data_IF_709678450678
#
_entry.id   IF_709678450678
#
_cell.length_a   1.000
_cell.length_b   1.000
_cell.length_c   1.000
_cell.angle_alpha   90.00
_cell.angle_beta   90.00
_cell.angle_gamma   90.00
#
_symmetry.space_group_name_H-M   'P 1'
#
loop_
_entity.id
_entity.type
_entity.pdbx_description
1 polymer ?
#
# COMPACT_ATOMS: atom_id res chain seq x y z
N UNK A 1 87.18 33.12 14.44
CA UNK A 1 86.26 31.99 15.03
C UNK A 1 84.62 32.20 14.02
N UNK A 2 84.30 31.52 13.25
CA UNK A 2 83.34 31.21 12.67
C UNK A 2 81.78 31.14 13.40
N UNK A 3 81.03 32.15 13.35
CA UNK A 3 79.59 31.42 13.72
C UNK A 3 78.69 31.70 12.15
N UNK A 4 78.29 30.50 11.81
CA UNK A 4 77.26 30.42 10.60
C UNK A 4 75.83 30.25 10.98
N UNK A 5 75.11 31.11 10.75
CA UNK A 5 73.77 30.62 11.07
C UNK A 5 73.03 30.36 9.85
N UNK A 6 72.30 29.02 9.61
CA UNK A 6 71.20 28.36 9.16
C UNK A 6 70.36 28.69 9.35
N UNK A 7 68.78 29.18 8.98
CA UNK A 7 67.99 29.38 9.39
C UNK A 7 67.35 28.11 7.99
N UNK A 8 66.58 27.37 8.61
CA UNK A 8 65.49 26.29 7.67
C UNK A 8 64.11 26.73 7.82
N UNK A 9 63.66 27.13 6.73
CA UNK A 9 62.39 27.70 6.67
C UNK A 9 61.58 25.88 6.22
N UNK A 10 60.62 25.83 6.94
CA UNK A 10 60.08 24.71 6.87
C UNK A 10 58.41 25.02 6.05
N UNK A 11 58.56 24.56 4.73
CA UNK A 11 57.43 24.94 4.50
C UNK A 11 56.06 23.41 4.88
N UNK A 12 55.21 23.92 5.45
CA UNK A 12 54.02 22.93 6.05
C UNK A 12 52.91 23.27 4.96
N UNK A 13 52.71 22.22 4.04
CA UNK A 13 51.85 21.99 2.94
C UNK A 13 50.32 21.61 3.78
N UNK A 14 49.71 22.64 4.61
CA UNK A 14 48.16 22.40 4.79
C UNK A 14 47.40 22.20 3.64
N UNK A 15 47.27 20.60 3.27
CA UNK A 15 45.98 20.24 2.41
C UNK A 15 44.62 20.25 3.24
N UNK A 16 44.36 21.50 2.83
CA UNK A 16 42.94 21.37 3.34
C UNK A 16 42.14 20.66 1.89
N UNK A 17 41.44 19.46 2.94
CA UNK A 17 40.51 18.96 2.54
C UNK A 17 39.15 19.65 2.79
N UNK A 18 38.36 20.42 1.91
CA UNK A 18 37.52 21.38 1.93
C UNK A 18 36.14 20.63 1.95
N UNK A 19 35.61 19.88 2.78
CA UNK A 19 34.36 18.80 3.10
C UNK A 19 33.67 20.07 2.35
N UNK A 20 33.28 19.31 0.91
CA UNK A 20 32.33 19.89 0.36
C UNK A 20 30.92 20.10 0.65
N UNK A 21 30.28 21.28 1.47
CA UNK A 21 29.07 21.36 2.29
C UNK A 21 28.33 20.82 0.94
N UNK A 22 27.24 20.19 0.74
CA UNK A 22 26.56 20.10 -0.35
C UNK A 22 25.71 20.89 -0.42
N UNK A 23 25.61 21.68 -1.82
CA UNK A 23 24.24 22.73 -1.45
C UNK A 23 23.07 22.61 -2.59
N UNK A 24 22.26 23.19 -2.51
CA UNK A 24 21.15 23.59 -3.40
C UNK A 24 21.17 23.83 -4.91
N UNK A 25 20.62 23.16 -5.64
CA UNK A 25 20.53 23.50 -7.30
C UNK A 25 20.30 22.26 -8.18
N UNK A 26 20.48 22.37 -9.15
CA UNK A 26 19.97 21.22 -10.02
C UNK A 26 20.86 20.31 -10.44
N UNK A 27 20.66 19.25 -10.36
CA UNK A 27 20.91 17.75 -10.34
C UNK A 27 21.41 17.42 -11.68
N UNK A 28 20.37 17.86 -12.46
CA UNK A 28 20.39 17.38 -14.15
C UNK A 28 19.29 18.06 -14.61
N UNK A 29 19.18 19.14 -15.96
CA UNK A 29 18.61 19.56 -16.47
C UNK A 29 18.10 19.34 -18.21
N UNK A 30 18.60 18.08 -18.25
CA UNK A 30 18.86 17.20 -19.73
C UNK A 30 19.87 17.16 -20.15
N UNK A 31 20.88 18.55 -20.10
CA UNK A 31 21.76 18.40 -20.67
C UNK A 31 23.46 17.95 -20.33
N UNK A 32 23.74 18.29 -18.73
CA UNK A 32 24.90 17.96 -18.32
C UNK A 32 24.53 16.60 -17.32
N UNK A 33 25.30 15.88 -17.67
CA UNK A 33 25.14 14.58 -16.73
C UNK A 33 26.61 14.42 -16.35
N UNK A 34 27.40 15.46 -16.18
CA UNK A 34 29.49 15.27 -15.74
C UNK A 34 28.83 14.72 -13.82
N UNK A 35 27.66 15.34 -13.85
CA UNK A 35 27.57 15.03 -12.01
C UNK A 35 26.98 13.92 -11.89
N UNK A 36 27.09 12.94 -12.71
CA UNK A 36 26.43 11.37 -12.85
C UNK A 36 27.77 10.56 -13.09
N UNK A 37 27.87 9.55 -11.94
CA UNK A 37 28.79 8.49 -12.45
C UNK A 37 27.15 7.37 -13.19
N UNK A 38 27.23 7.05 -14.42
CA UNK A 38 27.32 5.70 -15.42
C UNK A 38 27.39 4.58 -15.15
N UNK A 39 26.40 3.33 -15.08
CA UNK A 39 27.15 2.40 -15.31
C UNK A 39 25.76 1.77 -16.05
N UNK A 40 25.81 0.31 -17.06
CA UNK A 40 25.44 -0.25 -17.77
C UNK A 40 24.91 0.61 -18.81
N UNK A 41 23.42 0.45 -19.46
CA UNK A 41 22.38 0.94 -20.74
C UNK A 41 22.30 2.24 -19.87
N UNK A 42 23.07 3.62 -19.73
CA UNK A 42 22.58 4.80 -19.49
C UNK A 42 22.94 5.83 -20.35
N UNK A 43 21.87 6.45 -21.12
CA UNK A 43 22.31 7.96 -22.20
C UNK A 43 21.20 8.92 -21.68
N UNK A 44 22.13 10.05 -22.30
CA UNK A 44 21.51 11.51 -22.32
C UNK A 44 20.96 11.51 -24.15
N UNK A 45 19.73 11.83 -24.51
CA UNK A 45 19.60 11.93 -25.38
C UNK A 45 18.12 13.04 -25.67
N UNK A 46 18.55 13.89 -26.79
CA UNK A 46 17.23 15.21 -26.33
C UNK A 46 16.52 15.14 -25.38
N UNK A 47 17.50 16.02 -24.02
CA UNK A 47 17.23 16.06 -23.02
C UNK A 47 16.85 15.44 -21.55
N UNK A 48 16.55 14.24 -22.06
CA UNK A 48 16.10 12.59 -21.35
C UNK A 48 17.78 11.89 -20.85
N UNK A 49 17.92 11.79 -19.63
CA UNK A 49 18.39 10.87 -19.12
C UNK A 49 17.37 9.49 -19.18
N UNK A 50 17.53 8.39 -20.32
CA UNK A 50 17.69 6.63 -20.02
C UNK A 50 18.04 5.55 -19.50
N UNK A 51 17.58 5.26 -18.82
CA UNK A 51 18.01 4.10 -17.95
C UNK A 51 17.34 2.71 -18.79
N UNK A 52 18.20 1.48 -18.95
CA UNK A 52 17.09 0.95 -19.17
C UNK A 52 18.15 -0.39 -19.09
N UNK A 53 17.48 -1.87 -18.66
CA UNK A 53 17.70 -3.12 -18.17
C UNK A 53 18.46 -2.89 -16.70
N UNK A 54 18.47 -3.78 -16.21
CA UNK A 54 18.52 -4.73 -14.94
C UNK A 54 19.84 -4.28 -14.15
N UNK A 55 20.66 -3.69 -15.03
CA UNK A 55 22.30 -3.46 -14.42
C UNK A 55 22.63 -1.75 -14.60
N UNK A 56 21.94 -1.15 -14.75
CA UNK A 56 21.49 0.39 -15.46
C UNK A 56 21.61 1.08 -14.16
N UNK A 57 22.79 2.06 -13.98
CA UNK A 57 22.56 2.86 -12.55
C UNK A 57 23.30 4.18 -13.27
N UNK A 58 22.50 5.23 -12.25
CA UNK A 58 23.08 6.63 -12.43
C UNK A 58 23.14 6.82 -11.01
N UNK A 59 24.60 7.31 -10.41
CA UNK A 59 24.43 8.03 -9.03
C UNK A 59 25.31 9.25 -9.08
N UNK A 60 25.09 9.62 -8.39
CA UNK A 60 25.70 11.30 -8.15
C UNK A 60 27.29 10.82 -7.76
N UNK A 61 28.25 11.71 -7.92
CA UNK A 61 29.61 11.51 -8.27
C UNK A 61 29.81 12.00 -6.32
N UNK A 62 29.63 13.51 -6.47
CA UNK A 62 29.45 14.45 -5.41
C UNK A 62 28.07 14.67 -4.52
N UNK A 63 28.07 14.84 -3.24
CA UNK A 63 27.03 14.95 -2.46
C UNK A 63 27.02 14.03 -1.26
N UNK A 64 26.60 14.51 -0.09
CA UNK A 64 26.70 14.44 1.23
C UNK A 64 25.35 14.95 1.48
N UNK A 65 24.56 14.69 1.27
CA UNK A 65 23.07 15.39 1.83
C UNK A 65 22.67 14.68 2.86
N UNK A 66 22.01 15.31 4.03
CA UNK A 66 21.30 14.89 5.10
C UNK A 66 20.07 15.28 5.33
N UNK A 67 19.79 16.48 5.16
CA UNK A 67 18.20 17.18 5.22
C UNK A 67 17.84 17.91 3.64
N UNK A 68 16.87 17.54 3.19
CA UNK A 68 16.68 17.94 1.62
C UNK A 68 15.40 17.99 0.89
N UNK A 69 14.66 18.86 -0.22
CA UNK A 69 13.82 18.55 -1.05
C UNK A 69 14.69 18.37 -1.59
N UNK A 70 14.19 16.91 -2.04
CA UNK A 70 14.39 16.12 -3.82
C UNK A 70 13.63 15.80 -4.87
N UNK A 71 13.40 17.11 -6.07
CA UNK A 71 12.13 16.52 -7.16
C UNK A 71 12.68 16.22 -8.41
N UNK A 72 12.24 15.34 -8.99
CA UNK A 72 12.66 14.50 -9.91
C UNK A 72 11.19 14.42 -11.30
N UNK A 73 11.91 14.73 -12.14
CA UNK A 73 10.47 14.84 -13.56
C UNK A 73 10.81 13.54 -14.02
N UNK A 74 9.71 12.23 -14.03
CA UNK A 74 10.07 11.35 -14.58
C UNK A 74 8.88 10.48 -15.04
N UNK A 75 9.38 9.86 -16.17
CA UNK A 75 8.46 8.75 -16.80
C UNK A 75 9.10 6.84 -17.05
N UNK A 76 7.97 6.72 -17.15
CA UNK A 76 8.58 4.92 -17.29
C UNK A 76 7.23 4.71 -18.65
N UNK A 77 8.38 3.73 -19.25
CA UNK A 77 7.78 2.85 -20.45
C UNK A 77 7.24 2.24 -20.31
N UNK A 78 7.00 0.59 -20.88
CA UNK A 78 5.85 -0.07 -20.48
C UNK A 78 7.25 -1.51 -19.94
N UNK A 79 6.66 -2.00 -18.85
CA UNK A 79 7.77 -2.53 -17.76
C UNK A 79 8.72 -1.89 -17.34
N UNK A 80 9.10 -0.64 -17.13
CA UNK A 80 10.31 0.05 -16.73
C UNK A 80 9.67 0.03 -15.14
N UNK A 81 11.04 -0.31 -14.68
CA UNK A 81 10.57 -0.56 -12.93
C UNK A 81 12.38 0.33 -12.50
N UNK A 82 12.29 -0.04 -11.06
CA UNK A 82 13.38 0.63 -10.31
C UNK A 82 13.36 1.46 -9.38
N UNK A 83 14.56 2.13 -8.93
CA UNK A 83 14.09 3.27 -7.39
C UNK A 83 15.59 4.37 -7.62
N UNK A 84 14.60 5.28 -7.05
CA UNK A 84 15.24 6.29 -6.79
C UNK A 84 15.98 6.31 -5.02
N UNK A 85 17.29 6.14 -5.13
CA UNK A 85 17.72 6.10 -4.04
C UNK A 85 18.08 7.16 -3.12
N UNK A 86 18.17 7.71 -1.85
CA UNK A 86 18.68 8.68 -0.62
C UNK A 86 19.79 7.95 0.35
N UNK A 87 20.64 8.72 0.65
CA UNK A 87 21.75 8.99 1.83
C UNK A 87 22.62 7.40 1.78
N UNK A 88 22.48 7.29 0.30
CA UNK A 88 22.95 6.16 0.14
C UNK A 88 24.48 6.21 -0.57
N UNK A 89 25.39 5.12 -0.58
CA UNK A 89 26.85 5.35 -1.18
C UNK A 89 26.71 4.83 -2.73
N UNK A 90 28.11 5.35 -3.30
CA UNK A 90 28.33 4.56 -4.36
C UNK A 90 28.30 3.38 -5.19
N UNK A 91 28.02 2.24 -4.24
CA UNK A 91 27.43 0.87 -4.37
C UNK A 91 25.91 0.80 -4.14
N UNK A 92 25.01 1.27 -3.30
CA UNK A 92 23.66 1.42 -3.07
C UNK A 92 23.67 0.14 -2.39
N UNK A 93 24.32 0.03 -1.29
CA UNK A 93 24.04 -0.65 -0.18
C UNK A 93 23.46 -0.36 1.29
N UNK A 94 22.92 1.18 1.04
CA UNK A 94 22.26 1.64 2.52
C UNK A 94 21.23 2.74 1.95
N UNK A 95 21.52 2.93 2.78
CA UNK A 95 20.30 4.41 2.98
C UNK A 95 18.66 3.94 2.34
N UNK A 96 18.14 4.85 1.93
CA UNK A 96 16.34 4.44 1.47
C UNK A 96 16.41 4.42 -0.30
N UNK A 97 14.95 3.72 -0.23
CA UNK A 97 14.71 3.77 -1.79
C UNK A 97 13.27 3.49 -2.03
N UNK A 98 13.00 4.74 -2.78
CA UNK A 98 11.52 5.23 -3.51
C UNK A 98 11.35 4.05 -4.87
N UNK A 99 10.01 3.14 -4.74
CA UNK A 99 10.15 2.56 -5.82
C UNK A 99 9.53 3.33 -6.92
N UNK A 100 10.03 2.96 -8.03
CA UNK A 100 9.54 3.48 -9.73
C UNK A 100 9.09 2.02 -9.99
N UNK A 101 7.95 2.08 -10.23
CA UNK A 101 6.17 0.86 -11.11
C UNK A 101 5.36 1.42 -10.96
N UNK A 102 5.16 1.40 -12.32
CA UNK A 102 4.01 2.19 -12.77
C UNK A 102 2.67 0.60 -13.65
N UNK A 103 3.73 -0.38 -13.59
CA UNK A 103 2.94 -1.35 -14.26
C UNK A 103 2.07 -2.37 -13.07
N UNK A 104 0.63 -1.96 -13.54
CA UNK A 104 -0.40 -2.29 -12.93
C UNK A 104 -0.46 -4.06 -13.17
N UNK A 105 0.19 -4.89 -14.22
CA UNK A 105 0.09 -6.16 -14.64
C UNK A 105 1.21 -6.85 -13.48
N UNK A 106 2.03 -5.85 -12.62
CA UNK A 106 3.35 -6.86 -12.02
C UNK A 106 2.29 -7.59 -11.10
N UNK A 107 3.24 -8.85 -11.10
CA UNK A 107 3.30 -9.72 -9.45
C UNK A 107 3.17 -9.32 -8.54
N UNK A 108 4.18 -8.23 -8.22
CA UNK A 108 4.72 -7.59 -6.68
C UNK A 108 3.77 -5.78 -7.15
N UNK A 109 2.28 -6.37 -7.12
CA UNK A 109 1.36 -5.51 -6.86
C UNK A 109 1.25 -4.19 -5.80
N UNK A 110 2.45 -4.64 -4.67
CA UNK A 110 2.29 -4.07 -3.51
C UNK A 110 3.47 -3.43 -3.40
N UNK A 111 4.46 -2.27 -4.57
CA UNK A 111 5.46 -2.09 -4.73
C UNK A 111 5.04 -0.80 -5.97
N UNK A 112 4.18 -0.15 -5.25
CA UNK A 112 3.93 1.07 -7.15
C UNK A 112 4.81 2.27 -6.47
N UNK A 113 4.82 3.06 -7.57
CA UNK A 113 5.80 4.32 -7.68
C UNK A 113 5.73 4.96 -6.60
N UNK A 114 6.47 5.68 -5.65
CA UNK A 114 6.31 6.75 -4.15
C UNK A 114 6.35 5.62 -3.48
N UNK A 115 6.32 4.11 -3.18
CA UNK A 115 6.42 3.37 -2.04
C UNK A 115 8.09 3.34 -1.49
N UNK A 116 8.02 3.80 -0.17
CA UNK A 116 9.33 3.49 0.89
C UNK A 116 9.62 2.01 0.83
N UNK A 117 10.71 1.78 0.12
CA UNK A 117 10.45 -0.15 -0.04
C UNK A 117 11.01 -0.95 1.29
N UNK A 118 10.26 -1.45 1.89
CA UNK A 118 10.40 -2.53 2.49
C UNK A 118 9.81 -1.80 4.29
N UNK A 119 8.89 -0.74 3.75
CA UNK A 119 9.05 0.42 5.33
C UNK A 119 7.29 0.84 4.92
N UNK A 120 7.15 1.30 3.70
CA UNK A 120 5.90 1.59 4.00
C UNK A 120 5.52 2.04 2.02
N UNK A 121 4.90 0.41 1.50
CA UNK A 121 4.75 0.23 0.53
C UNK A 121 3.42 0.64 0.11
N UNK A 122 3.18 0.91 -1.49
CA UNK A 122 1.50 1.52 -2.06
C UNK A 122 1.23 0.50 -2.77
N UNK A 123 0.16 0.47 -2.50
CA UNK A 123 -0.83 -0.90 -3.48
C UNK A 123 -1.33 0.00 -4.54
N UNK A 124 -1.80 1.36 -4.98
CA UNK A 124 -2.17 2.04 -6.03
C UNK A 124 -0.93 2.77 -6.34
N UNK A 125 -0.85 2.56 -7.83
CA UNK A 125 -0.19 3.53 -8.35
C UNK A 125 -0.84 5.03 -8.67
N UNK A 126 -0.40 5.85 -8.75
CA UNK A 126 -1.19 7.45 -8.82
C UNK A 126 -0.71 8.20 -10.65
N UNK A 127 0.12 7.04 -11.24
CA UNK A 127 0.74 7.70 -12.81
C UNK A 127 0.42 6.70 -13.38
N UNK A 128 0.24 6.84 -14.87
CA UNK A 128 0.78 5.64 -16.12
C UNK A 128 2.00 5.91 -16.72
N UNK A 129 2.15 4.30 -17.09
CA UNK A 129 3.23 4.73 -18.06
C UNK A 129 2.97 5.36 -19.33
N UNK A 130 4.29 5.95 -19.76
CA UNK A 130 4.22 6.95 -21.22
C UNK A 130 4.05 7.96 -20.46
N UNK A 131 3.39 8.22 -19.43
CA UNK A 131 3.26 9.82 -18.83
C UNK A 131 4.53 10.49 -17.91
N UNK A 132 4.74 11.68 -17.99
CA UNK A 132 5.60 12.29 -17.23
C UNK A 132 4.75 12.76 -15.88
N UNK A 133 5.52 11.92 -14.66
CA UNK A 133 5.19 12.64 -13.42
C UNK A 133 6.18 13.10 -12.50
N UNK A 134 5.56 13.93 -11.76
CA UNK A 134 6.71 14.85 -10.76
C UNK A 134 6.72 13.85 -9.51
N UNK A 135 8.24 13.44 -8.86
CA UNK A 135 8.64 12.73 -7.00
C UNK A 135 8.79 13.95 -6.71
N UNK A 136 8.42 14.08 -5.73
CA UNK A 136 9.41 15.32 -4.32
C UNK A 136 9.49 14.12 -3.66
N UNK A 137 10.32 14.38 -2.68
CA UNK A 137 11.06 13.42 -1.92
C UNK A 137 11.78 14.45 -0.56
N UNK A 138 11.42 14.61 0.00
CA UNK A 138 11.47 15.55 1.21
C UNK A 138 12.55 14.65 2.37
N UNK A 139 13.20 14.79 3.14
CA UNK A 139 13.97 14.25 4.57
C UNK A 139 14.25 15.02 5.23
N UNK A 140 13.95 15.91 6.00
CA UNK A 140 13.80 16.10 7.20
C UNK A 140 14.39 15.78 8.78
N UNK A 141 15.41 15.49 9.08
CA UNK A 141 15.46 15.20 10.36
C UNK A 141 15.06 13.85 10.60
N UNK A 142 14.17 12.84 10.97
CA UNK A 142 13.89 11.72 11.38
C UNK A 142 12.31 11.61 9.85
N UNK A 143 12.15 12.73 9.65
CA UNK A 143 10.88 12.72 8.81
C UNK A 143 11.12 12.34 6.85
N UNK A 144 10.58 11.70 6.26
CA UNK A 144 10.33 11.02 4.86
C UNK A 144 9.05 11.71 4.64
N UNK A 145 8.86 12.77 3.36
CA UNK A 145 7.51 12.74 2.75
C UNK A 145 8.18 12.27 1.52
N UNK A 146 6.58 11.50 0.77
CA UNK A 146 7.18 11.80 -0.94
C UNK A 146 5.81 12.09 -1.29
N UNK A 147 5.62 12.49 -2.31
CA UNK A 147 4.90 13.41 -3.28
C UNK A 147 4.56 12.56 -4.57
N UNK A 148 3.54 12.95 -5.31
CA UNK A 148 3.58 12.17 -6.33
C UNK A 148 2.28 13.05 -7.08
N UNK A 149 3.14 13.89 -7.87
CA UNK A 149 2.35 14.92 -8.66
C UNK A 149 1.45 15.89 -7.88
N UNK A 150 2.45 16.05 -6.54
CA UNK A 150 1.46 16.91 -5.73
C UNK A 150 0.91 16.32 -4.05
N UNK A 151 0.14 14.77 -4.90
CA UNK A 151 0.10 14.28 -3.38
C UNK A 151 0.39 13.43 -2.89
N UNK A 152 0.38 13.40 -1.48
CA UNK A 152 0.69 13.26 -0.20
C UNK A 152 0.92 11.60 -0.56
N UNK A 153 2.02 10.70 -0.04
CA UNK A 153 1.51 9.12 -0.19
C UNK A 153 2.24 8.55 0.82
N UNK A 154 3.22 9.18 0.95
CA UNK A 154 4.03 8.28 2.44
C UNK A 154 4.11 9.92 3.11
N UNK A 155 4.52 9.44 4.22
CA UNK A 155 4.93 9.87 5.98
C UNK A 155 5.12 9.34 6.63
N UNK A 156 6.39 8.84 6.91
CA UNK A 156 7.34 8.16 7.74
C UNK A 156 8.15 8.87 8.67
N UNK A 157 8.19 8.75 9.96
CA UNK A 157 9.33 9.37 10.82
C UNK A 157 10.16 7.70 10.95
N UNK A 158 11.64 7.96 11.27
CA UNK A 158 12.07 6.89 11.39
C UNK A 158 12.12 7.02 13.15
N UNK A 159 11.88 6.13 13.92
CA UNK A 159 11.81 5.95 15.18
C UNK A 159 13.66 6.11 15.83
N UNK A 160 14.09 6.06 16.91
CA UNK A 160 15.65 5.94 17.39
C UNK A 160 15.67 4.27 17.18
N UNK A 161 14.53 3.62 17.55
CA UNK A 161 14.95 1.74 17.52
C UNK A 161 13.79 1.37 16.35
N UNK A 162 14.61 1.74 14.88
CA UNK A 162 13.23 1.06 14.18
C UNK A 162 13.77 -0.41 13.70
N UNK A 163 12.46 -0.76 13.09
CA UNK A 163 12.67 -2.54 13.22
C UNK A 163 13.25 -2.98 12.13
N UNK A 164 14.55 -3.61 11.63
CA UNK A 164 14.88 -3.99 10.57
C UNK A 164 15.19 -5.12 10.31
N UNK A 165 14.83 -5.95 9.71
CA UNK A 165 15.38 -7.66 9.15
C UNK A 165 17.07 -7.17 8.69
N UNK A 166 17.99 -8.51 8.44
CA UNK A 166 18.83 -8.26 8.39
C UNK A 166 19.30 -7.94 6.88
N UNK A 167 18.03 -7.71 5.92
CA UNK A 167 17.83 -8.13 4.51
C UNK A 167 17.77 -6.49 3.94
N UNK A 168 17.56 -6.29 5.35
CA UNK A 168 16.76 -3.96 5.36
C UNK A 168 18.10 -3.47 6.44
N UNK A 169 19.05 -4.39 6.55
CA UNK A 169 19.63 -3.72 8.03
C UNK A 169 20.34 -1.80 7.69
N UNK A 170 20.62 -2.02 6.75
CA UNK A 170 20.84 -0.63 6.08
C UNK A 170 19.70 0.22 5.43
N UNK A 171 18.43 0.24 5.63
CA UNK A 171 18.04 0.92 5.55
C UNK A 171 17.63 2.03 6.65
N UNK A 172 18.29 3.28 6.92
CA UNK A 172 18.32 4.29 7.57
C UNK A 172 18.82 5.46 6.97
N UNK A 173 17.66 6.49 7.79
CA UNK A 173 18.49 7.58 7.55
C UNK A 173 20.23 8.17 8.29
N UNK A 174 20.29 8.99 7.57
CA UNK A 174 21.96 9.06 7.26
C UNK A 174 22.25 10.19 7.06
N UNK A 175 23.34 10.29 6.05
CA UNK A 175 23.62 11.11 4.94
C UNK A 175 24.74 10.52 3.80
N UNK A 176 24.13 11.00 2.75
CA UNK A 176 24.62 10.40 1.22
C UNK A 176 24.38 11.07 0.02
N UNK A 177 24.44 10.69 -1.14
CA UNK A 177 24.26 11.15 -2.61
C UNK A 177 22.72 10.39 -2.52
N UNK A 178 22.90 11.02 -3.78
CA UNK A 178 21.81 9.92 -4.83
C UNK A 178 21.90 9.07 -5.80
N UNK A 179 20.88 8.10 -6.11
CA UNK A 179 21.07 7.12 -7.32
C UNK A 179 19.71 6.82 -7.94
N UNK A 180 20.14 6.75 -8.96
CA UNK A 180 18.99 5.58 -9.41
C UNK A 180 19.25 4.31 -10.25
N UNK A 181 18.17 3.73 -10.03
CA UNK A 181 18.34 1.87 -10.36
C UNK A 181 17.04 1.69 -11.36
N UNK A 182 17.59 1.30 -12.26
CA UNK A 182 16.73 0.53 -13.35
C UNK A 182 16.69 -0.94 -13.00
N UNK A 183 15.59 -2.19 -12.72
CA UNK A 183 15.69 -3.30 -12.63
C UNK A 183 14.56 -3.90 -13.50
N UNK A 184 13.71 -3.10 -14.16
CA UNK A 184 12.50 -3.54 -15.29
C UNK A 184 13.46 -4.12 -16.52
N UNK A 185 12.14 -4.45 -17.69
CA UNK A 185 12.18 -4.78 -18.67
C UNK A 185 12.15 -3.64 -19.56
N UNK A 186 11.33 -2.43 -19.18
CA UNK A 186 10.98 -1.21 -19.87
C UNK A 186 12.75 -0.32 -19.73
N UNK A 187 12.12 1.09 -19.78
CA UNK A 187 12.87 2.30 -19.77
C UNK A 187 12.36 2.76 -18.19
N UNK A 188 13.18 3.70 -17.52
CA UNK A 188 13.28 4.93 -16.65
C UNK A 188 13.89 6.16 -17.41
N UNK A 189 13.17 7.00 -17.86
CA UNK A 189 13.49 8.30 -18.30
C UNK A 189 13.25 9.50 -17.49
N UNK A 190 14.12 10.57 -17.03
CA UNK A 190 14.55 11.72 -16.44
C UNK A 190 14.76 12.87 -17.50
N UNK A 191 14.07 13.88 -17.10
CA UNK A 191 13.88 15.26 -17.54
C UNK A 191 15.15 16.07 -16.81
N UNK A 192 14.77 16.29 -15.45
CA UNK A 192 14.90 17.11 -14.35
C UNK A 192 15.10 16.74 -13.25
N UNK A 193 16.18 16.95 -12.53
CA UNK A 193 16.72 16.52 -11.23
C UNK A 193 17.30 17.84 -10.14
N UNK A 194 16.08 18.25 -9.01
CA UNK A 194 16.70 19.13 -8.19
C UNK A 194 17.36 19.15 -7.09
N UNK A 195 17.67 19.91 -5.92
CA UNK A 195 17.10 19.43 -4.47
C UNK A 195 17.53 20.69 -4.22
N UNK A 196 16.83 20.67 -2.69
CA UNK A 196 16.81 22.30 -1.82
C UNK A 196 17.41 21.71 -0.72
N UNK A 197 18.79 21.81 -0.07
CA UNK A 197 19.25 21.31 1.03
C UNK A 197 18.14 22.72 2.22
N UNK A 198 17.67 21.56 3.41
CA UNK A 198 16.99 22.22 4.26
C UNK A 198 17.89 22.38 5.67
N UNK A 199 17.75 23.53 6.18
CA UNK A 199 18.76 24.10 7.01
C UNK A 199 18.21 23.27 8.64
N UNK A 200 18.95 22.28 8.94
CA UNK A 200 18.60 21.47 10.39
C UNK A 200 18.48 22.16 11.39
N UNK A 201 19.02 23.52 11.71
CA UNK A 201 18.34 24.09 12.76
C UNK A 201 16.95 24.57 12.91
N UNK A 202 16.39 24.27 11.87
CA UNK A 202 14.80 24.92 11.69
C UNK A 202 14.00 23.34 11.97
N UNK A 203 14.51 22.44 12.11
CA UNK A 203 13.97 21.48 12.41
C UNK A 203 13.83 20.24 13.86
N UNK A 204 12.34 20.68 14.38
CA UNK A 204 12.55 19.88 15.39
C UNK A 204 12.25 17.99 15.48
N UNK A 205 13.33 17.91 15.74
CA UNK A 205 13.75 16.17 15.88
C UNK A 205 13.02 15.61 17.10
N UNK A 206 12.90 16.54 18.13
CA UNK A 206 12.27 15.92 19.31
C UNK A 206 10.49 15.47 19.27
N UNK A 207 10.06 16.67 18.88
CA UNK A 207 8.24 16.48 18.18
C UNK A 207 8.38 15.48 17.05
N UNK A 208 9.32 15.56 16.20
CA UNK A 208 9.22 14.29 15.69
C UNK A 208 9.37 12.59 16.04
N UNK A 209 10.20 12.72 17.13
CA UNK A 209 10.50 11.15 17.55
C UNK A 209 9.34 10.59 18.82
N UNK A 210 8.34 12.50 18.82
CA UNK A 210 7.61 11.54 19.62
C UNK A 210 6.22 11.27 18.84
N UNK A 211 5.92 11.41 17.89
CA UNK A 211 5.32 10.86 16.77
C UNK A 211 5.71 10.20 16.15
N UNK A 212 6.46 9.40 16.18
CA UNK A 212 6.87 8.12 15.56
C UNK A 212 7.01 7.02 16.39
N UNK A 213 6.11 6.12 15.16
CA UNK A 213 5.25 4.74 15.55
C UNK A 213 6.57 3.96 16.47
N UNK A 214 6.06 3.55 17.35
CA UNK A 214 6.60 1.87 17.88
C UNK A 214 6.57 0.72 16.86
N UNK A 215 8.11 0.45 16.23
CA UNK A 215 8.11 -0.01 15.38
C UNK A 215 8.18 -1.58 15.70
N UNK A 216 8.46 -1.99 17.43
CA UNK A 216 9.79 -3.00 17.37
C UNK A 216 8.75 -3.83 17.46
N UNK A 217 7.30 -3.31 18.28
CA UNK A 217 6.10 -3.84 18.25
C UNK A 217 4.58 -4.19 17.19
N UNK A 218 5.29 -3.37 16.44
CA UNK A 218 4.16 -2.92 15.30
C UNK A 218 4.46 -3.99 13.99
N UNK A 219 3.03 -4.66 14.37
CA UNK A 219 3.10 -5.72 12.73
C UNK A 219 3.22 -5.22 11.44
N UNK A 220 2.80 -3.96 10.83
CA UNK A 220 2.52 -3.55 9.90
C UNK A 220 3.98 -3.39 8.94
N UNK A 221 4.95 -3.11 9.98
CA UNK A 221 6.43 -2.49 9.59
C UNK A 221 7.18 -4.06 8.79
N UNK A 222 6.56 -5.02 10.13
CA UNK A 222 7.11 -6.74 10.04
C UNK A 222 6.56 -6.83 8.69
N UNK A 223 5.26 -6.54 8.13
CA UNK A 223 4.79 -7.04 7.24
C UNK A 223 5.58 -6.64 5.63
N UNK A 224 5.50 -4.89 5.63
CA UNK A 224 6.41 -4.64 4.81
C UNK A 224 7.90 -5.16 4.35
N UNK A 225 8.59 -5.32 4.91
CA UNK A 225 10.13 -6.17 4.87
C UNK A 225 9.70 -7.86 4.77
N UNK A 226 8.59 -8.57 4.85
CA UNK A 226 8.22 -9.51 4.25
C UNK A 226 7.85 -9.65 3.29
N UNK A 227 7.81 -8.52 2.69
CA UNK A 227 7.34 -8.35 1.17
C UNK A 227 6.15 -9.42 1.13
N UNK A 228 4.91 -8.57 1.91
CA UNK A 228 3.63 -8.72 2.10
C UNK A 228 2.86 -7.92 1.87
N UNK A 229 1.67 -7.33 1.00
CA UNK A 229 0.79 -6.35 1.09
C UNK A 229 -0.33 -6.01 1.53
N UNK A 230 0.64 -4.82 2.19
CA UNK A 230 -0.74 -4.32 3.12
C UNK A 230 -1.46 -3.59 2.71
N UNK A 231 -2.97 -4.16 2.62
CA UNK A 231 -4.66 -3.79 2.56
C UNK A 231 -5.85 -3.93 2.92
N UNK A 232 -6.06 -2.68 3.61
CA UNK A 232 -7.34 -3.41 4.09
C UNK A 232 -8.49 -2.90 2.79
N UNK A 233 -8.75 -4.02 2.88
CA UNK A 233 -10.04 -3.91 1.78
C UNK A 233 -11.64 -3.65 1.76
N UNK A 234 -11.78 -3.21 3.30
CA UNK A 234 -13.01 -3.11 3.30
C UNK A 234 -13.41 -2.19 4.59
N UNK A 235 -12.86 -0.73 3.97
CA UNK A 235 -13.10 0.38 4.74
C UNK A 235 -14.12 1.17 4.49
N UNK A 236 -14.57 1.79 5.24
CA UNK A 236 -16.21 2.60 5.41
C UNK A 236 -15.68 4.20 5.61
N UNK A 237 -16.04 5.38 5.02
CA UNK A 237 -16.06 6.79 5.60
C UNK A 237 -17.31 6.68 6.05
N UNK A 238 -17.05 6.39 7.69
CA UNK A 238 -18.62 6.52 8.23
C UNK A 238 -18.06 6.30 9.94
N UNK A 239 -18.91 6.73 10.59
CA UNK A 239 -18.55 7.39 12.12
C UNK A 239 -17.82 8.30 12.45
N UNK A 240 -17.64 8.94 11.47
CA UNK A 240 -16.69 10.41 11.21
C UNK A 240 -15.28 10.40 10.65
N UNK A 241 -15.26 9.28 10.02
CA UNK A 241 -14.26 9.04 8.98
C UNK A 241 -14.08 9.89 8.05
N UNK A 242 -13.48 10.89 8.08
CA UNK A 242 -13.37 11.88 6.40
C UNK A 242 -12.49 11.00 5.58
N UNK A 243 -12.27 11.09 4.03
CA UNK A 243 -11.29 11.05 3.24
C UNK A 243 -9.58 11.30 3.78
N UNK A 244 -9.72 12.56 4.11
CA UNK A 244 -8.72 13.21 4.24
C UNK A 244 -8.11 12.55 5.91
N UNK A 245 -8.74 12.25 6.84
CA UNK A 245 -8.43 11.44 7.84
C UNK A 245 -7.85 9.72 7.71
N UNK A 246 -8.90 9.62 6.81
CA UNK A 246 -8.36 8.11 6.32
C UNK A 246 -7.10 7.71 5.37
N UNK A 247 -6.65 9.46 4.70
CA UNK A 247 -5.57 9.47 4.22
C UNK A 247 -4.27 9.40 4.95
N UNK A 248 -4.55 10.41 5.92
CA UNK A 248 -3.42 10.20 6.72
C UNK A 248 -3.11 8.96 8.28
N UNK A 249 -4.49 8.29 8.32
CA UNK A 249 -4.01 7.11 8.94
C UNK A 249 -3.21 6.00 8.14
N UNK A 250 -3.98 5.92 7.13
CA UNK A 250 -3.13 5.00 5.64
C UNK A 250 -1.71 5.30 5.88
N UNK A 251 -1.02 6.85 5.77
CA UNK A 251 -0.08 7.49 5.64
C UNK A 251 1.11 7.13 7.07
N UNK A 252 0.21 7.12 7.60
CA UNK A 252 0.84 7.11 9.54
C UNK A 252 1.30 6.11 9.75
N UNK A 253 -0.21 4.78 9.57
CA UNK A 253 0.35 3.47 10.05
C UNK A 253 1.12 2.14 8.43
N UNK A 254 1.16 2.67 7.31
CA UNK A 254 1.14 2.17 6.58
C UNK A 254 -0.02 1.20 6.39
N UNK A 255 -0.67 1.36 6.33
CA UNK A 255 -1.76 0.48 5.84
C UNK A 255 -2.74 1.06 4.55
N UNK A 256 -2.58 0.41 3.48
CA UNK A 256 -3.37 0.75 2.31
C UNK A 256 -4.40 0.86 2.57
N UNK A 257 -5.32 1.41 2.07
CA UNK A 257 -6.71 1.48 2.00
C UNK A 257 -7.90 1.11 0.93
N UNK A 258 -8.51 0.58 0.61
CA UNK A 258 -9.52 0.40 -0.14
C UNK A 258 -11.04 1.27 0.30
N UNK A 259 -11.13 2.00 -0.23
CA UNK A 259 -12.56 2.97 0.04
C UNK A 259 -13.59 2.12 -0.93
N UNK A 260 -15.05 1.70 0.18
CA UNK A 260 -15.87 1.21 -0.39
C UNK A 260 -17.39 2.08 0.32
N UNK A 261 -18.05 2.91 -0.85
CA UNK A 261 -18.97 2.78 -0.30
C UNK A 261 -20.09 1.69 -0.32
N UNK A 262 -21.11 1.97 0.67
CA UNK A 262 -22.38 0.64 0.33
C UNK A 262 -23.36 1.41 -0.64
N UNK A 263 -24.07 0.49 -1.36
CA UNK A 263 -24.46 0.71 -2.63
C UNK A 263 -25.85 -0.11 -2.94
N UNK A 264 -27.14 0.44 -2.76
CA UNK A 264 -28.15 -0.67 -2.96
C UNK A 264 -29.52 -0.18 -2.59
N UNK A 265 -30.36 -0.18 -2.49
CA UNK A 265 -31.75 0.12 -2.43
C UNK A 265 -31.61 0.16 -0.63
N UNK A 266 -31.83 2.13 -0.46
CA UNK A 266 -31.87 2.11 0.72
C UNK A 266 -30.41 2.61 1.41
N UNK A 267 -29.43 2.77 0.72
CA UNK A 267 -28.20 3.05 1.17
C UNK A 267 -27.92 4.34 0.64
N UNK A 268 -26.59 4.87 0.95
CA UNK A 268 -26.08 6.31 0.67
C UNK A 268 -26.02 6.42 -0.93
N UNK A 269 -25.41 5.60 -1.79
CA UNK A 269 -25.82 5.15 -3.59
C UNK A 269 -26.43 4.34 -3.81
N UNK A 270 -27.53 4.90 -4.75
CA UNK A 270 -29.02 3.96 -5.43
C UNK A 270 -29.00 3.81 -6.62
N UNK A 271 -28.29 4.17 -7.62
CA UNK A 271 -27.97 5.03 -9.04
C UNK A 271 -26.77 5.14 -9.32
N UNK A 272 -26.61 4.54 -10.88
CA UNK A 272 -25.15 4.46 -11.52
C UNK A 272 -24.66 6.55 -11.29
N UNK A 273 -26.18 7.38 -11.38
CA UNK A 273 -25.10 8.23 -11.63
C UNK A 273 -24.24 8.83 -10.47
N UNK A 274 -25.17 8.32 -9.44
CA UNK A 274 -24.46 8.69 -7.77
C UNK A 274 -23.31 7.76 -7.61
N UNK A 275 -22.92 6.84 -8.32
CA UNK A 275 -21.62 5.96 -8.43
C UNK A 275 -20.58 6.90 -9.23
N UNK A 276 -21.13 7.55 -9.96
CA UNK A 276 -20.11 8.56 -11.28
C UNK A 276 -19.71 9.29 -10.33
N UNK A 277 -20.76 10.31 -9.24
CA UNK A 277 -20.53 11.27 -8.92
C UNK A 277 -19.12 11.29 -7.90
N UNK A 278 -19.72 9.83 -7.15
CA UNK A 278 -18.79 9.60 -5.72
C UNK A 278 -17.43 8.78 -7.01
N UNK A 279 -17.01 8.46 -7.15
CA UNK A 279 -15.81 8.26 -8.45
C UNK A 279 -15.21 9.23 -8.99
N UNK A 280 -16.13 10.06 -9.28
CA UNK A 280 -15.07 11.43 -9.78
C UNK A 280 -14.21 11.93 -8.77
N UNK A 281 -14.80 12.17 -8.02
CA UNK A 281 -14.25 12.83 -6.82
C UNK A 281 -13.34 12.05 -5.52
N UNK A 282 -13.44 10.71 -5.83
CA UNK A 282 -12.56 9.90 -5.04
C UNK A 282 -11.29 9.09 -6.33
N UNK A 283 -10.86 9.59 -6.97
CA UNK A 283 -9.87 9.14 -8.50
C UNK A 283 -8.67 9.77 -7.78
N UNK A 284 -8.82 10.71 -7.26
CA UNK A 284 -7.75 11.57 -7.23
C UNK A 284 -7.27 10.89 -6.03
N UNK A 285 -7.96 10.82 -4.60
CA UNK A 285 -7.61 10.14 -3.57
C UNK A 285 -6.82 8.68 -3.59
N UNK A 286 -5.96 8.68 -2.35
CA UNK A 286 -4.83 7.54 -2.54
C UNK A 286 -5.51 6.50 -2.29
N UNK A 287 -6.58 6.26 -2.71
CA UNK A 287 -7.36 4.72 -2.03
C UNK A 287 -7.42 3.87 -3.76
N UNK A 288 -7.35 2.38 -3.27
CA UNK A 288 -8.46 2.21 -4.35
C UNK A 288 -10.10 1.74 -4.02
N UNK A 289 -10.37 2.12 -5.20
CA UNK A 289 -12.15 1.95 -4.35
C UNK A 289 -13.19 0.89 -4.88
N UNK A 290 -13.55 0.46 -4.19
CA UNK A 290 -14.26 -0.62 -4.15
C UNK A 290 -15.83 -0.23 -3.72
N UNK A 291 -16.84 -1.65 -4.53
CA UNK A 291 -18.27 -1.27 -4.08
C UNK A 291 -18.09 -2.58 -3.22
N UNK A 292 -19.11 -2.26 -1.91
CA UNK A 292 -20.10 -2.90 -1.11
C UNK A 292 -21.65 -2.92 -2.10
N UNK A 293 -21.91 -4.11 -2.61
CA UNK A 293 -22.90 -4.59 -2.83
C UNK A 293 -23.95 -4.67 -2.05
N UNK A 294 -24.88 -3.85 -1.57
CA UNK A 294 -25.82 -4.08 -0.85
C UNK A 294 -27.49 -4.62 -0.86
N UNK A 295 -27.86 -5.53 -0.20
CA UNK A 295 -29.18 -6.15 -0.42
C UNK A 295 -29.13 -7.24 -1.62
N UNK A 296 -30.61 -7.69 -2.50
CA UNK A 296 -29.84 -8.81 -3.44
C UNK A 296 -30.80 -7.79 -4.60
N UNK A 297 -31.16 -6.68 -4.67
CA UNK A 297 -31.75 -6.30 -6.09
C UNK A 297 -30.64 -4.97 -6.67
N UNK A 298 -29.56 -5.19 -5.82
CA UNK A 298 -28.31 -4.48 -6.11
C UNK A 298 -28.15 -4.67 -8.13
N UNK A 299 -27.94 -6.09 -8.04
CA UNK A 299 -28.01 -6.52 -9.73
C UNK A 299 -28.50 -6.23 -10.65
N UNK A 300 -29.92 -5.42 -10.52
CA UNK A 300 -30.65 -4.39 -11.44
C UNK A 300 -31.03 -3.16 -11.39
N UNK A 301 -29.63 -2.92 -10.00
CA UNK A 301 -29.85 -1.31 -9.49
C UNK A 301 -29.16 -0.72 -10.80
N UNK A 302 -27.93 -1.07 -10.70
CA UNK A 302 -26.76 -0.56 -11.03
C UNK A 302 -26.46 -1.25 -12.40
N UNK A 303 -25.82 -0.95 -13.68
CA UNK A 303 -25.48 -1.40 -14.58
C UNK A 303 -24.23 -2.06 -14.69
N UNK A 304 -23.97 -3.11 -15.57
CA UNK A 304 -22.52 -3.72 -15.58
C UNK A 304 -21.57 -2.92 -16.01
N UNK A 305 -21.50 -1.88 -16.71
CA UNK A 305 -21.14 -0.71 -17.15
C UNK A 305 -20.36 0.04 -15.83
N UNK A 306 -21.18 0.54 -15.25
CA UNK A 306 -20.96 1.11 -13.15
C UNK A 306 -20.32 0.63 -12.55
N UNK A 307 -20.24 -0.97 -12.30
CA UNK A 307 -19.97 -1.83 -11.84
C UNK A 307 -18.03 -1.97 -12.23
N UNK A 308 -18.50 -1.95 -13.48
CA UNK A 308 -17.00 -2.45 -14.23
C UNK A 308 -15.81 -0.69 -14.13
N UNK A 309 -16.62 0.28 -13.42
CA UNK A 309 -15.78 1.65 -12.72
C UNK A 309 -14.95 1.67 -11.43
N UNK A 310 -15.82 0.67 -10.75
CA UNK A 310 -14.72 0.50 -9.24
C UNK A 310 -13.91 -0.77 -9.78
N UNK A 311 -12.42 -1.00 -8.78
CA UNK A 311 -11.48 -1.62 -8.80
C UNK A 311 -11.92 -3.18 -8.54
N UNK A 312 -12.95 -2.87 -7.62
CA UNK A 312 -13.48 -4.73 -7.63
C UNK A 312 -14.87 -4.51 -6.76
N UNK A 313 -15.65 -5.04 -6.99
CA UNK A 313 -16.89 -5.31 -6.11
C UNK A 313 -17.03 -6.02 -5.19
N UNK A 314 -17.65 -5.98 -3.98
CA UNK A 314 -17.76 -7.15 -3.36
C UNK A 314 -19.44 -7.59 -2.25
N UNK A 315 -19.70 -8.71 -1.83
CA UNK A 315 -21.08 -8.56 -1.07
C UNK A 315 -20.81 -9.66 -0.13
N UNK A 316 -22.35 -9.43 0.75
CA UNK A 316 -22.14 -10.33 1.74
C UNK A 316 -23.56 -11.00 1.62
N UNK A 317 -23.84 -12.33 2.30
CA UNK A 317 -25.08 -12.69 2.56
C UNK A 317 -25.73 -12.78 3.82
N UNK A 318 -25.73 -11.20 4.39
CA UNK A 318 -26.19 -10.56 5.30
C UNK A 318 -27.35 -10.16 5.65
N UNK A 319 -27.91 -10.05 4.16
CA UNK A 319 -29.41 -9.49 3.83
C UNK A 319 -30.01 -10.37 2.88
N UNK A 320 -31.47 -10.77 3.29
CA UNK A 320 -31.92 -11.79 2.50
C UNK A 320 -33.36 -11.98 2.91
N UNK A 321 -33.96 -12.55 1.96
CA UNK A 321 -35.37 -13.35 1.95
C UNK A 321 -35.35 -14.80 2.89
N UNK A 322 -35.99 -15.27 3.81
CA UNK A 322 -36.01 -15.94 4.84
C UNK A 322 -36.82 -16.93 3.90
N UNK A 323 -36.84 -18.36 4.50
CA UNK A 323 -37.57 -19.55 4.04
C UNK A 323 -39.22 -19.42 4.17
N UNK A 324 -39.55 -18.08 4.74
CA UNK A 324 -40.65 -17.71 4.93
C UNK A 324 -41.26 -16.29 4.48
N UNK A 325 -40.55 -15.93 3.61
CA UNK A 325 -40.29 -14.47 2.39
C UNK A 325 -40.28 -13.29 3.60
N UNK A 326 -39.52 -13.54 5.05
CA UNK A 326 -39.66 -12.33 5.80
C UNK A 326 -38.05 -11.85 5.55
N UNK A 327 -38.29 -10.74 5.13
CA UNK A 327 -36.96 -9.68 4.93
C UNK A 327 -35.82 -9.72 6.28
N UNK A 328 -34.73 -10.00 6.13
CA UNK A 328 -34.05 -10.82 7.44
C UNK A 328 -32.51 -9.96 7.04
N UNK A 329 -32.27 -9.60 8.03
CA UNK A 329 -30.70 -8.62 8.30
C UNK A 329 -30.07 -9.60 9.41
N UNK A 330 -29.13 -10.18 9.15
CA UNK A 330 -28.62 -10.69 10.35
C UNK A 330 -27.96 -10.52 11.28
N UNK A 331 -27.73 -9.20 11.33
CA UNK A 331 -27.01 -8.40 12.70
C UNK A 331 -28.25 -7.93 12.70
N UNK A 332 -29.73 -7.32 12.88
CA UNK A 332 -30.48 -7.31 13.54
C UNK A 332 -31.07 -8.56 14.15
N UNK A 333 -31.31 -8.45 15.61
CA UNK A 333 -32.47 -9.50 16.33
C UNK A 333 -33.66 -9.71 15.88
N UNK A 334 -34.35 -8.42 16.09
CA UNK A 334 -35.46 -8.32 15.75
C UNK A 334 -35.95 -8.65 14.51
N UNK A 335 -35.08 -8.75 13.52
CA UNK A 335 -35.53 -9.57 11.78
C UNK A 335 -34.66 -11.02 11.98
N UNK A 336 -34.41 -11.46 13.13
CA UNK A 336 -33.96 -12.62 13.01
C UNK A 336 -34.65 -13.56 13.95
N UNK A 337 -35.62 -14.72 12.80
CA UNK A 337 -36.41 -15.66 13.64
C UNK A 337 -36.07 -17.36 13.69
N UNK A 338 -35.62 -17.08 14.61
CA UNK A 338 -34.60 -18.53 14.43
C UNK A 338 -35.72 -19.60 15.52
N UNK A 339 -36.62 -20.30 14.93
CA UNK A 339 -37.85 -21.05 14.99
C UNK A 339 -36.85 -22.46 15.24
N UNK A 340 -35.83 -22.73 14.55
CA UNK A 340 -35.15 -24.16 14.76
C UNK A 340 -33.41 -23.79 14.34
N UNK A 341 -32.71 -23.97 14.90
CA UNK A 341 -30.97 -23.41 14.64
C UNK A 341 -30.27 -24.47 13.30
N UNK A 342 -30.31 -25.52 13.46
CA UNK A 342 -30.10 -26.18 12.08
C UNK A 342 -30.73 -26.09 11.34
N UNK A 343 -32.25 -26.05 10.81
CA UNK A 343 -32.57 -25.03 10.16
C UNK A 343 -32.23 -24.25 9.68
N UNK A 344 -32.68 -23.27 10.60
CA UNK A 344 -31.94 -21.68 10.41
C UNK A 344 -30.41 -21.75 9.65
N UNK A 345 -29.74 -22.91 10.19
CA UNK A 345 -28.19 -22.89 9.88
C UNK A 345 -28.02 -23.47 7.87
N UNK A 346 -28.92 -24.83 7.70
CA UNK A 346 -29.13 -25.02 6.95
C UNK A 346 -29.12 -24.01 5.46
N UNK A 347 -30.23 -22.59 5.70
CA UNK A 347 -30.74 -21.60 5.17
C UNK A 347 -29.61 -20.42 5.15
N UNK A 348 -28.88 -20.06 6.24
CA UNK A 348 -27.83 -19.38 6.06
C UNK A 348 -26.43 -19.71 4.52
N UNK A 349 -26.37 -21.24 4.84
CA UNK A 349 -25.29 -22.18 3.97
C UNK A 349 -25.94 -21.62 2.80
N UNK A 350 -26.98 -22.21 2.14
CA UNK A 350 -27.97 -22.14 0.80
C UNK A 350 -28.04 -20.69 0.47
N UNK A 351 -28.11 -19.49 1.74
CA UNK A 351 -28.16 -18.15 1.38
C UNK A 351 -26.52 -17.83 0.60
N UNK A 352 -26.08 -18.17 1.37
CA UNK A 352 -24.03 -17.89 0.89
C UNK A 352 -23.95 -18.35 -0.69
N UNK A 353 -24.20 -19.94 -0.38
CA UNK A 353 -24.06 -20.24 -1.78
C UNK A 353 -24.48 -19.82 -2.95
N UNK A 354 -25.83 -19.64 -2.74
CA UNK A 354 -26.52 -18.60 -4.08
C UNK A 354 -25.70 -17.49 -3.83
N UNK A 355 -25.17 -16.39 -2.71
CA UNK A 355 -24.64 -15.30 -2.90
C UNK A 355 -23.58 -15.13 -3.68
N UNK A 356 -22.79 -16.41 -3.64
CA UNK A 356 -21.52 -16.92 -4.49
C UNK A 356 -21.73 -17.08 -5.79
N UNK A 357 -22.93 -16.77 -6.58
CA UNK A 357 -23.08 -17.15 -7.88
C UNK A 357 -23.48 -15.88 -8.61
N UNK A 358 -23.07 -14.78 -7.26
CA UNK A 358 -23.26 -13.30 -8.03
C UNK A 358 -21.87 -12.11 -8.60
N UNK A 359 -22.09 -11.61 -9.51
CA UNK A 359 -21.44 -10.71 -10.39
C UNK A 359 -20.67 -10.11 -9.57
N UNK A 360 -19.96 -10.63 -8.44
CA UNK A 360 -18.77 -9.46 -7.23
C UNK A 360 -17.26 -10.50 -7.49
N UNK A 361 -15.96 -9.90 -7.15
CA UNK A 361 -15.15 -10.16 -7.39
C UNK A 361 -14.28 -10.99 -5.36
N UNK A 362 -15.05 -10.65 -4.75
CA UNK A 362 -14.62 -10.63 -2.78
C UNK A 362 -16.08 -11.05 -2.26
N UNK A 363 -16.28 -11.87 -1.15
CA UNK A 363 -17.21 -12.06 -0.72
C UNK A 363 -16.93 -11.95 1.21
N UNK A 364 -17.42 -11.12 1.48
CA UNK A 364 -17.02 -10.27 2.47
C UNK A 364 -18.31 -10.86 3.86
N UNK A 365 -17.97 -10.38 5.07
CA UNK A 365 -18.38 -10.68 6.41
C UNK A 365 -18.69 -12.42 6.42
N UNK A 366 -17.66 -13.33 6.02
CA UNK A 366 -18.16 -15.15 5.90
C UNK A 366 -18.42 -15.01 6.86
N UNK A 367 -19.30 -16.16 7.06
CA UNK A 367 -19.94 -17.01 7.38
C UNK A 367 -20.42 -16.59 8.95
N UNK A 368 -20.23 -15.34 8.76
CA UNK A 368 -21.48 -14.54 10.08
C UNK A 368 -23.06 -15.71 10.74
N UNK A 369 -22.39 -15.48 11.85
CA UNK A 369 -23.87 -16.23 12.43
C UNK A 369 -24.37 -15.17 13.40
N UNK A 370 -25.99 -15.10 13.36
CA UNK A 370 -26.94 -13.55 14.41
C UNK A 370 -26.92 -14.37 15.63
N UNK A 371 -26.89 -13.38 16.77
CA UNK A 371 -27.43 -13.35 18.18
C UNK A 371 -28.17 -14.82 18.26
N UNK A 372 -28.50 -15.37 19.11
CA UNK A 372 -27.41 -15.97 19.89
C UNK A 372 -26.37 -16.98 19.34
N UNK A 373 -26.86 -17.54 17.99
CA UNK A 373 -25.36 -18.53 17.45
C UNK A 373 -24.29 -18.29 17.41
N UNK A 374 -23.81 -17.00 17.15
CA UNK A 374 -22.56 -16.31 17.50
C UNK A 374 -21.59 -16.79 18.69
N UNK A 375 -22.31 -16.79 19.34
CA UNK A 375 -21.58 -17.62 20.89
C UNK A 375 -21.11 -19.25 20.79
N UNK A 376 -21.82 -19.33 19.56
CA UNK A 376 -21.38 -21.00 19.59
C UNK A 376 -20.81 -21.42 17.85
N UNK A 377 -20.51 -20.47 17.33
CA UNK A 377 -20.15 -20.95 16.12
C UNK A 377 -19.46 -22.28 15.52
N UNK A 378 -18.30 -22.47 16.39
CA UNK A 378 -17.80 -23.69 15.66
C UNK A 378 -18.89 -24.75 16.34
N UNK A 379 -19.99 -24.96 16.80
CA UNK A 379 -21.27 -25.90 17.05
C UNK A 379 -21.77 -25.94 15.23
N UNK A 380 -21.98 -24.43 15.05
CA UNK A 380 -22.98 -24.77 13.79
C UNK A 380 -21.97 -24.84 12.39
N UNK A 381 -20.97 -24.16 12.26
CA UNK A 381 -20.25 -24.21 11.46
C UNK A 381 -19.09 -25.92 11.60
N UNK A 382 -20.05 -27.10 11.27
CA UNK A 382 -19.85 -28.01 11.29
C UNK A 382 -18.92 -28.53 9.66
N UNK A 383 -18.01 -29.60 9.64
CA UNK A 383 -17.09 -30.08 8.67
C UNK A 383 -17.89 -30.22 7.46
N UNK A 384 -19.04 -30.46 7.42
CA UNK A 384 -19.79 -30.77 6.24
C UNK A 384 -20.05 -29.33 5.62
N UNK A 385 -20.72 -28.23 6.46
CA UNK A 385 -21.15 -26.93 6.16
C UNK A 385 -19.98 -26.15 5.97
N UNK A 386 -18.54 -26.45 6.74
CA UNK A 386 -17.65 -25.81 5.97
C UNK A 386 -16.71 -26.24 4.79
N UNK A 387 -17.11 -27.55 4.31
CA UNK A 387 -16.41 -28.01 2.64
C UNK A 387 -17.58 -27.65 1.95
N UNK A 388 -18.96 -28.02 2.33
CA UNK A 388 -20.12 -26.91 1.13
C UNK A 388 -19.77 -25.35 1.02
N UNK A 389 -19.20 -24.75 1.77
CA UNK A 389 -19.33 -23.19 1.62
C UNK A 389 -17.95 -23.01 0.86
N UNK A 390 -16.73 -23.85 1.16
CA UNK A 390 -15.50 -23.62 0.43
C UNK A 390 -15.67 -24.34 -0.68
N UNK A 391 -15.87 -25.50 -1.00
CA UNK A 391 -16.79 -26.06 -2.20
C UNK A 391 -17.17 -24.77 -3.87
N UNK A 392 -18.37 -24.33 -3.15
CA UNK A 392 -18.66 -22.96 -3.26
C UNK A 392 -18.36 -22.07 -3.88
N UNK A 393 -17.16 -21.65 -3.26
CA UNK A 393 -16.45 -20.70 -2.95
C UNK A 393 -15.33 -20.47 -4.02
N UNK A 394 -14.57 -21.68 -3.78
CA UNK A 394 -13.77 -22.39 -5.05
C UNK A 394 -14.39 -21.94 -6.61
N UNK A 395 -15.21 -22.71 -6.31
CA UNK A 395 -16.02 -22.62 -7.74
C UNK A 395 -16.46 -21.36 -8.11
N UNK A 396 -16.82 -20.38 -7.19
CA UNK A 396 -17.24 -19.04 -7.82
C UNK A 396 -15.77 -18.20 -8.20
N UNK A 397 -14.82 -19.18 -7.88
CA UNK A 397 -13.43 -17.68 -8.11
C UNK A 397 -13.78 -16.47 -7.53
N UNK A 398 -14.53 -16.46 -6.14
CA UNK A 398 -14.51 -15.31 -5.58
C UNK A 398 -13.42 -15.12 -4.78
N UNK A 399 -12.83 -14.13 -4.00
CA UNK A 399 -11.69 -14.07 -2.56
C UNK A 399 -12.64 -14.26 -1.49
N UNK A 400 -11.77 -14.74 -0.37
CA UNK A 400 -12.81 -14.50 0.65
C UNK A 400 -12.21 -13.76 1.88
N UNK A 401 -13.06 -13.19 2.52
CA UNK A 401 -12.24 -11.91 3.52
C UNK A 401 -11.85 -12.24 4.74
N UNK A 402 -10.89 -12.10 5.58
CA UNK A 402 -10.61 -12.79 6.98
C UNK A 402 -10.40 -11.25 7.02
N UNK A 403 -12.21 -11.08 7.93
CA UNK A 403 -12.77 -9.55 8.71
C UNK A 403 -12.81 -9.79 9.94
N UNK A 404 -11.99 -8.28 10.60
CA UNK A 404 -11.40 -7.84 11.84
C UNK A 404 -12.99 -7.58 12.39
N UNK A 405 -13.82 -7.27 12.34
CA UNK A 405 -15.14 -6.76 13.18
C UNK A 405 -15.61 -7.49 13.74
N UNK A 406 -15.83 -8.64 13.16
CA UNK A 406 -16.47 -9.98 13.49
C UNK A 406 -15.54 -11.14 14.37
N UNK A 407 -13.71 -11.12 13.60
CA UNK A 407 -13.31 -11.97 13.87
C UNK A 407 -13.70 -13.62 13.73
N UNK A 408 -13.92 -13.35 11.99
CA UNK A 408 -14.56 -14.75 11.08
C UNK A 408 -13.78 -14.61 9.57
N UNK A 409 -13.56 -15.69 9.05
CA UNK A 409 -13.74 -16.86 9.31
C UNK A 409 -12.67 -17.70 10.30
N UNK A 410 -12.83 -18.37 10.87
CA UNK A 410 -12.54 -18.90 11.88
C UNK A 410 -10.95 -20.22 11.09
N UNK A 411 -10.07 -20.26 11.60
CA UNK A 411 -8.95 -21.02 10.92
C UNK A 411 -9.21 -22.12 10.42
N UNK A 412 -10.01 -22.88 10.36
CA UNK A 412 -10.42 -24.16 9.81
C UNK A 412 -10.80 -23.82 8.55
N UNK A 413 -11.50 -22.63 8.41
CA UNK A 413 -12.24 -22.82 6.85
C UNK A 413 -11.52 -21.85 6.05
N UNK A 414 -10.35 -20.93 6.99
CA UNK A 414 -9.12 -20.28 6.20
C UNK A 414 -7.90 -21.11 5.63
N UNK A 415 -7.94 -22.17 6.18
CA UNK A 415 -7.19 -23.49 6.13
C UNK A 415 -7.77 -24.36 4.86
N UNK A 416 -8.64 -23.89 4.80
CA UNK A 416 -9.88 -25.66 3.97
C UNK A 416 -9.88 -24.70 2.33
N UNK A 417 -10.09 -23.18 2.72
CA UNK A 417 -10.07 -22.55 1.48
C UNK A 417 -8.48 -22.30 0.90
N UNK A 418 -7.59 -21.71 1.54
CA UNK A 418 -6.60 -21.89 1.36
C UNK A 418 -5.89 -23.18 -0.28
N UNK A 419 -6.80 -24.27 0.85
CA UNK A 419 -6.07 -25.89 0.15
C UNK A 419 -6.48 -25.97 -1.20
N UNK A 420 -8.34 -25.32 -1.30
CA UNK A 420 -8.62 -24.94 -2.28
C UNK A 420 -8.61 -24.24 -3.38
N UNK A 421 -6.95 -23.18 -3.30
CA UNK A 421 -6.65 -22.33 -3.87
C UNK A 421 -7.41 -20.73 -4.00
N UNK A 422 -8.15 -20.69 -2.65
CA UNK A 422 -9.23 -19.07 -2.66
C UNK A 422 -7.93 -18.22 -2.33
N UNK A 423 -8.29 -17.22 -2.74
CA UNK A 423 -7.50 -16.03 -2.86
C UNK A 423 -7.98 -15.47 -1.27
N UNK A 424 -7.06 -14.61 -0.76
CA UNK A 424 -7.88 -14.08 0.31
C UNK A 424 -7.76 -12.62 0.78
N UNK A 425 -8.72 -11.61 1.56
CA UNK A 425 -8.49 -10.23 1.72
C UNK A 425 -8.30 -9.42 3.37
N UNK A 426 -8.15 -8.83 3.51
CA UNK A 426 -8.23 -8.19 5.02
C UNK A 426 -9.18 -7.54 4.93
N UNK A 427 -9.86 -7.17 6.25
CA UNK A 427 -11.18 -6.01 6.04
C UNK A 427 -11.51 -5.34 7.71
N UNK A 428 -11.11 -4.37 7.62
CA UNK A 428 -11.48 -4.09 8.99
C UNK A 428 -12.93 -4.14 8.90
N UNK A 429 -13.94 -3.85 8.25
CA UNK A 429 -15.03 -3.33 8.23
C UNK A 429 -14.99 -2.24 9.33
N UNK A 430 -14.79 -1.20 9.54
CA UNK A 430 -15.02 -0.03 10.26
C UNK A 430 -16.18 0.48 10.69
N UNK A 431 -16.71 0.72 11.64
CA UNK A 431 -17.84 1.61 12.65
C UNK A 431 -17.39 2.59 13.09
N UNK A 432 -15.94 3.01 13.72
CA UNK A 432 -16.01 4.10 13.67
C UNK A 432 -14.39 4.72 13.19
N UNK A 433 -14.07 5.81 13.28
CA UNK A 433 -13.38 6.70 13.02
C UNK A 433 -11.65 6.11 13.20
N UNK A 434 -11.13 5.84 13.91
CA UNK A 434 -9.95 4.37 14.05
C UNK A 434 -10.36 3.68 13.30
N UNK A 435 -9.58 3.38 12.13
CA UNK A 435 -9.42 2.03 11.32
C UNK A 435 -8.66 1.14 11.41
N UNK A 436 -8.96 -0.46 11.99
CA UNK A 436 -8.13 -1.60 12.63
C UNK A 436 -6.51 -1.30 11.89
N UNK A 437 -5.67 -2.08 13.15
CA UNK A 437 -4.58 -2.28 12.87
C UNK A 437 -4.51 -4.21 12.11
N UNK A 438 -5.72 -4.30 11.52
CA UNK A 438 -5.68 -5.47 11.09
C UNK A 438 -5.34 -7.14 11.84
N UNK A 439 -5.42 -7.12 13.36
CA UNK A 439 -4.67 -7.63 14.27
C UNK A 439 -5.17 -9.23 13.73
N UNK A 440 -6.33 -9.56 13.94
CA UNK A 440 -7.08 -10.92 13.36
C UNK A 440 -5.92 -11.55 12.41
N UNK A 441 -6.55 -10.64 11.30
CA UNK A 441 -6.41 -10.96 9.63
C UNK A 441 -4.59 -11.04 10.11
N UNK A 442 -3.87 -10.63 10.19
CA UNK A 442 -2.25 -10.59 10.53
C UNK A 442 -2.13 -11.78 11.06
N UNK A 443 -2.98 -12.22 12.63
CA UNK A 443 -2.62 -13.39 13.52
C UNK A 443 -3.26 -14.60 12.57
N UNK A 444 -4.55 -15.03 11.62
CA UNK A 444 -5.08 -16.11 10.93
C UNK A 444 -4.19 -15.67 9.75
N UNK A 445 -3.23 -15.09 9.23
CA UNK A 445 -2.59 -14.83 8.33
C UNK A 445 -1.01 -15.48 8.79
N UNK A 446 -0.71 -15.35 9.34
CA UNK A 446 0.47 -15.96 10.42
C UNK A 446 0.47 -17.27 10.71
N UNK A 447 -1.11 -17.66 11.27
CA UNK A 447 -1.44 -19.04 11.90
C UNK A 447 -2.33 -20.06 10.60
N UNK A 448 -2.00 -19.78 9.91
CA UNK A 448 -2.54 -20.43 8.51
C UNK A 448 -1.33 -20.22 7.54
N UNK A 449 -0.46 -19.80 7.50
CA UNK A 449 0.77 -19.52 6.79
C UNK A 449 0.46 -19.37 5.37
N UNK A 450 -0.83 -17.85 5.23
CA UNK A 450 -0.50 -17.16 4.10
C UNK A 450 0.41 -16.35 3.88
N UNK A 451 0.89 -16.17 2.25
CA UNK A 451 1.64 -15.46 1.53
C UNK A 451 0.89 -14.31 0.91
N UNK A 452 2.42 -13.71 0.48
CA UNK A 452 1.58 -12.56 -0.36
C UNK A 452 0.73 -13.47 -2.02
N UNK A 453 1.41 -14.11 -2.26
CA UNK A 453 0.96 -15.27 -3.61
C UNK A 453 -0.85 -15.18 -2.86
N UNK A 454 -1.09 -15.71 -1.83
CA UNK A 454 -2.13 -15.86 -1.33
C UNK A 454 -3.79 -14.88 -1.37
N UNK A 455 -2.84 -13.82 -1.74
CA UNK A 455 -3.63 -12.43 -1.68
C UNK A 455 -4.62 -12.13 -2.86
N UNK A 456 -5.75 -11.54 -2.89
CA UNK A 456 -6.43 -11.15 -3.98
C UNK A 456 -5.37 -10.05 -4.26
N UNK A 457 -5.50 -9.56 -5.84
CA UNK A 457 -4.51 -8.53 -6.31
C UNK A 457 -5.82 -7.55 -6.93
N UNK A 458 -6.20 -6.53 -6.51
CA UNK A 458 -7.29 -5.86 -6.99
C UNK A 458 -6.49 -5.14 -8.88
N UNK A 459 -7.87 -4.63 -9.65
CA UNK A 459 -7.88 -4.72 -11.40
C UNK A 459 -7.71 -2.78 -10.58
N UNK A 460 -6.84 -2.25 -10.39
CA UNK A 460 -6.42 -1.05 -9.93
C UNK A 460 -6.55 -0.18 -10.79
N UNK A 461 -7.76 1.07 -11.33
CA UNK A 461 -7.81 2.31 -12.05
C UNK A 461 -7.32 3.15 -11.89
N UNK A 462 -6.64 3.96 -13.35
CA UNK A 462 -6.28 5.31 -13.05
C UNK A 462 -7.05 6.09 -13.70
#
# INVERSE_FOLDING_TARGET
MKKLSILAMGLLFVLTTACSVSGSGTLFDGKDSNKWKMTGDVSVQDDIMTLKGTDALAVLKNGKYKNFDLTLDLRTTPGGKGAVWFHTDPTLKKGYRIAINNDRADKVWWKMTGSLVSVRNLTKSFVKEDQWFKMDIRVAGQEIDVNINGEPVVEYIQPTAPYRTDANAYALLSEGTFGIESDGSGEIQIKNITVNVIDESTIDINAQLAEANDEQNGEIIKLHQSDFPVLDYHVHLKGGLTKEVAAKQSRKTGINYTIAPNCGIGFPITNDQQVMDYLNEMRSQPFILGMQAEGREWITTFSPETLKEFDYVFTDALTFKDNKGRRTRLWIPEETWIENEEQYMDMIVDRICSVLEEPVDIYVNPCFLPSPMDKRFDEFWTEARMNRFVEALAKSGKALEINELYNIPNKAIIMKAKAAGVKFTFGSNNVTPNVSDLSYSIRMMKECGLTAEDMYKPKVKI
#
